data_IF_925256526064
#
_entry.id   IF_925256526064
#
_cell.length_a   1.000
_cell.length_b   1.000
_cell.length_c   1.000
_cell.angle_alpha   90.00
_cell.angle_beta   90.00
_cell.angle_gamma   90.00
#
_symmetry.space_group_name_H-M   'P 1'
#
loop_
_entity.id
_entity.type
_entity.pdbx_description
1 polymer ?
#
# COMPACT_ATOMS: atom_id res chain seq x y z
N UNK A 1 -27.63 -12.48 19.73
CA UNK A 1 -26.21 -12.30 20.63
C UNK A 1 -25.29 -11.84 19.98
N UNK A 2 -24.42 -10.84 21.12
CA UNK A 2 -23.55 -9.99 20.69
C UNK A 2 -22.76 -10.54 20.12
N UNK A 3 -21.81 -9.98 18.92
CA UNK A 3 -21.34 -10.31 17.69
C UNK A 3 -19.60 -10.11 18.62
N UNK A 4 -19.68 -9.60 19.63
CA UNK A 4 -18.10 -9.48 20.42
C UNK A 4 -18.05 -10.35 21.28
N UNK A 5 -17.29 -10.75 21.98
CA UNK A 5 -16.56 -12.19 22.74
C UNK A 5 -15.83 -11.49 23.33
N UNK A 6 -15.59 -11.24 24.42
CA UNK A 6 -14.27 -11.26 25.67
C UNK A 6 -14.09 -12.40 26.69
N UNK A 7 -12.40 -12.89 26.20
CA UNK A 7 -12.64 -13.79 27.47
C UNK A 7 -11.68 -13.29 28.73
N UNK A 8 -12.03 -12.76 29.58
CA UNK A 8 -11.97 -11.93 30.54
C UNK A 8 -11.44 -12.36 32.20
N UNK A 9 -10.86 -11.70 32.99
CA UNK A 9 -10.54 -11.86 34.28
C UNK A 9 -10.82 -10.68 35.07
N UNK A 10 -12.22 -10.65 35.66
CA UNK A 10 -12.37 -9.36 36.53
C UNK A 10 -11.24 -9.16 37.77
N UNK A 11 -9.88 -9.80 37.96
CA UNK A 11 -8.83 -9.30 38.89
C UNK A 11 -7.92 -8.85 37.96
N UNK A 12 -8.00 -8.18 36.92
CA UNK A 12 -6.89 -7.52 35.69
C UNK A 12 -7.57 -6.36 34.95
N UNK A 13 -7.13 -5.05 35.61
CA UNK A 13 -6.96 -3.74 35.00
C UNK A 13 -7.09 -3.94 33.38
N UNK A 14 -6.12 -4.65 32.89
CA UNK A 14 -5.89 -4.27 31.36
C UNK A 14 -7.66 -5.18 31.15
N UNK A 15 -7.66 -6.25 31.73
CA UNK A 15 -9.26 -6.85 31.20
C UNK A 15 -10.04 -6.20 31.53
N UNK A 16 -10.03 -5.16 32.47
CA UNK A 16 -11.46 -4.21 33.26
C UNK A 16 -11.48 -2.84 31.88
N UNK A 17 -10.28 -2.72 32.06
CA UNK A 17 -10.36 -1.87 31.33
C UNK A 17 -10.76 -1.94 29.25
N UNK A 18 -10.18 -3.00 29.22
CA UNK A 18 -10.73 -3.73 27.47
C UNK A 18 -11.83 -3.97 27.52
N UNK A 19 -12.72 -4.34 28.67
CA UNK A 19 -14.53 -4.75 28.83
C UNK A 19 -14.79 -3.14 29.07
N UNK A 20 -14.29 -2.14 29.83
CA UNK A 20 -14.98 -1.30 29.34
C UNK A 20 -14.92 -0.02 27.65
N UNK A 21 -14.09 -0.36 27.37
CA UNK A 21 -13.35 -0.04 25.91
C UNK A 21 -14.64 -0.36 24.64
N UNK A 22 -14.86 -1.98 24.98
CA UNK A 22 -16.00 -2.79 23.94
C UNK A 22 -17.34 -2.04 24.52
N UNK A 23 -17.71 -1.78 26.03
CA UNK A 23 -19.16 -0.88 26.32
C UNK A 23 -19.06 0.35 25.81
N UNK A 24 -18.11 1.30 25.98
CA UNK A 24 -18.25 2.95 25.45
C UNK A 24 -18.47 2.96 23.89
N UNK A 25 -18.47 1.53 22.86
CA UNK A 25 -18.67 1.89 21.81
C UNK A 25 -20.31 0.90 21.61
N UNK A 26 -20.72 1.22 22.71
CA UNK A 26 -22.77 0.93 23.20
C UNK A 26 -23.09 -0.36 23.01
N UNK A 27 -21.59 -1.36 22.90
CA UNK A 27 -21.66 -2.92 22.98
C UNK A 27 -22.09 -3.58 23.98
N UNK A 28 -22.83 -3.88 24.24
CA UNK A 28 -22.86 -5.21 25.88
C UNK A 28 -22.17 -6.17 25.27
N UNK A 29 -20.73 -6.88 25.28
CA UNK A 29 -20.34 -8.14 24.61
C UNK A 29 -20.68 -9.46 25.85
N UNK A 30 -20.93 -10.57 24.87
CA UNK A 30 -20.51 -11.70 25.41
C UNK A 30 -19.25 -12.02 26.49
N UNK A 31 -19.24 -11.57 27.64
CA UNK A 31 -18.11 -12.35 28.51
C UNK A 31 -18.09 -13.24 28.96
N UNK A 32 -16.88 -13.96 28.89
CA UNK A 32 -15.88 -15.09 28.91
C UNK A 32 -15.07 -15.28 30.38
N UNK A 33 -15.93 -15.59 31.23
CA UNK A 33 -14.87 -15.55 32.39
C UNK A 33 -13.83 -16.61 32.12
N UNK A 34 -12.44 -16.71 31.67
CA UNK A 34 -12.36 -18.07 31.18
C UNK A 34 -11.34 -18.65 32.11
N UNK A 35 -11.43 -18.31 33.48
CA UNK A 35 -10.97 -19.24 34.67
C UNK A 35 -11.76 -20.02 35.10
N UNK A 36 -13.05 -19.98 34.96
CA UNK A 36 -14.66 -20.35 35.60
C UNK A 36 -14.47 -21.64 34.14
N UNK A 37 -15.04 -20.64 32.90
CA UNK A 37 -15.30 -21.57 31.57
C UNK A 37 -14.44 -21.31 30.89
N UNK A 38 -13.43 -22.33 31.06
CA UNK A 38 -11.97 -21.88 29.47
C UNK A 38 -12.74 -22.42 28.44
N UNK A 39 -12.14 -22.10 27.60
CA UNK A 39 -12.32 -22.24 26.24
C UNK A 39 -11.86 -23.29 25.97
N UNK A 40 -12.46 -24.75 24.92
CA UNK A 40 -12.15 -25.79 24.75
C UNK A 40 -10.72 -26.04 24.05
N UNK A 41 -9.86 -26.93 23.72
CA UNK A 41 -8.70 -27.48 23.36
C UNK A 41 -8.80 -27.06 21.33
N UNK A 42 -10.50 -26.95 21.04
CA UNK A 42 -10.33 -27.01 19.64
C UNK A 42 -11.02 -25.32 19.70
N UNK A 43 -11.50 -24.50 20.52
CA UNK A 43 -11.79 -23.02 20.62
C UNK A 43 -10.52 -22.47 20.58
N UNK A 44 -9.31 -22.43 21.39
CA UNK A 44 -8.26 -22.09 21.40
C UNK A 44 -7.42 -22.63 20.22
N UNK A 45 -7.34 -23.78 19.54
CA UNK A 45 -6.90 -23.91 18.16
C UNK A 45 -7.41 -22.45 17.40
N UNK A 46 -8.56 -22.63 16.93
CA UNK A 46 -9.51 -21.49 16.18
C UNK A 46 -9.13 -19.64 16.71
N UNK A 47 -8.57 -19.96 18.13
CA UNK A 47 -8.71 -18.33 18.46
C UNK A 47 -6.71 -17.95 18.24
N UNK A 48 -5.95 -19.19 18.25
CA UNK A 48 -4.53 -18.98 18.00
C UNK A 48 -4.87 -18.86 15.95
N UNK A 49 -5.45 -19.36 15.16
CA UNK A 49 -5.24 -19.21 14.40
C UNK A 49 -5.67 -17.88 13.53
N UNK A 50 -7.12 -17.25 14.45
CA UNK A 50 -7.14 -16.17 14.14
C UNK A 50 -6.97 -14.96 14.49
N UNK A 51 -5.80 -14.99 16.01
CA UNK A 51 -4.62 -14.46 16.32
C UNK A 51 -3.53 -14.50 15.40
N UNK A 52 -3.05 -15.59 14.44
CA UNK A 52 -1.80 -15.49 13.96
C UNK A 52 -0.31 -15.87 15.31
N UNK A 53 -1.08 -16.42 15.97
CA UNK A 53 0.28 -16.56 16.96
C UNK A 53 0.34 -18.44 17.16
N UNK A 54 1.27 -18.23 18.25
CA UNK A 54 1.99 -19.53 18.37
C UNK A 54 1.00 -20.14 19.72
N UNK A 55 1.32 -21.58 20.20
CA UNK A 55 0.66 -21.33 21.49
C UNK A 55 1.93 -21.30 22.38
N UNK A 56 2.93 -20.82 22.54
CA UNK A 56 3.76 -20.82 23.63
C UNK A 56 3.76 -19.23 23.42
N UNK A 57 3.31 -18.51 22.33
CA UNK A 57 3.33 -17.06 22.56
C UNK A 57 2.22 -16.62 23.62
N UNK A 58 0.93 -17.81 24.08
CA UNK A 58 -0.44 -17.57 24.44
C UNK A 58 0.12 -17.55 25.79
N UNK A 59 1.01 -18.16 26.29
CA UNK A 59 1.79 -18.42 27.47
C UNK A 59 1.68 -17.45 28.26
N UNK A 60 0.96 -17.07 29.22
CA UNK A 60 1.73 -15.79 30.42
C UNK A 60 2.31 -16.89 31.61
N UNK A 61 3.27 -15.93 31.70
CA UNK A 61 4.53 -16.64 32.76
C UNK A 61 4.32 -15.88 34.14
N UNK A 62 4.15 -14.71 34.02
CA UNK A 62 4.02 -13.99 35.75
C UNK A 62 2.95 -14.64 36.04
N UNK A 63 2.93 -15.25 37.27
CA UNK A 63 1.88 -15.67 38.25
C UNK A 63 0.94 -16.43 38.03
N UNK A 64 1.62 -17.64 37.31
CA UNK A 64 1.12 -18.78 36.77
C UNK A 64 2.36 -20.09 36.94
N UNK A 65 1.73 -21.59 37.10
CA UNK A 65 2.93 -22.28 37.42
C UNK A 65 3.59 -22.65 36.11
N UNK A 66 3.92 -21.66 34.98
CA UNK A 66 4.79 -21.74 33.56
C UNK A 66 6.17 -22.37 34.65
N UNK A 67 6.98 -21.51 35.29
CA UNK A 67 8.43 -21.61 35.60
C UNK A 67 8.24 -23.11 36.01
N UNK A 68 7.37 -23.86 37.22
CA UNK A 68 7.21 -25.16 37.87
C UNK A 68 7.04 -26.41 36.68
N UNK A 69 6.12 -25.83 35.71
CA UNK A 69 5.89 -26.79 35.09
C UNK A 69 6.87 -27.00 33.97
N UNK A 70 8.07 -26.14 33.74
CA UNK A 70 9.20 -25.61 32.53
C UNK A 70 8.69 -25.36 31.21
N UNK A 71 7.49 -24.91 30.67
CA UNK A 71 6.60 -24.60 29.60
C UNK A 71 7.69 -23.55 29.11
N UNK A 72 8.59 -22.99 28.98
CA UNK A 72 10.01 -22.83 28.32
C UNK A 72 10.78 -23.86 26.94
N UNK A 73 10.78 -25.12 27.92
CA UNK A 73 11.30 -26.07 27.51
C UNK A 73 10.82 -26.36 26.14
N UNK A 74 11.89 -26.31 25.21
CA UNK A 74 11.23 -26.37 23.21
C UNK A 74 11.15 -28.01 23.33
N UNK A 75 11.07 -28.76 24.22
CA UNK A 75 10.70 -30.30 24.37
C UNK A 75 9.33 -30.46 24.81
N UNK A 76 8.56 -29.79 24.91
CA UNK A 76 7.27 -29.58 24.75
C UNK A 76 6.37 -29.22 23.02
N UNK A 77 6.00 -30.44 23.21
CA UNK A 77 4.80 -29.59 21.63
C UNK A 77 3.53 -28.85 21.92
N UNK A 78 3.12 -28.14 21.20
CA UNK A 78 2.50 -27.40 21.02
C UNK A 78 0.30 -27.91 21.45
N UNK A 79 0.33 -29.24 21.52
CA UNK A 79 -0.88 -30.19 21.83
C UNK A 79 -0.43 -30.64 23.25
N UNK A 80 0.93 -30.47 23.63
CA UNK A 80 1.15 -30.58 25.03
C UNK A 80 0.82 -29.54 25.71
N UNK A 81 1.13 -28.57 25.31
CA UNK A 81 0.90 -26.87 25.74
C UNK A 81 -0.52 -26.71 25.99
N UNK A 82 -1.21 -27.26 24.97
CA UNK A 82 -2.73 -26.98 25.03
C UNK A 82 -3.38 -27.69 26.44
N UNK A 83 -2.79 -29.04 26.14
CA UNK A 83 -3.16 -29.74 27.66
C UNK A 83 -2.58 -29.21 28.78
N UNK A 84 -1.55 -28.41 29.18
CA UNK A 84 -1.36 -27.68 29.93
C UNK A 84 -2.30 -26.56 30.35
N UNK A 85 -2.35 -26.17 29.22
CA UNK A 85 -3.50 -24.67 29.58
C UNK A 85 -5.31 -25.06 29.71
N UNK A 86 -5.56 -26.14 29.13
CA UNK A 86 -6.76 -27.28 29.90
C UNK A 86 -6.65 -27.35 31.57
N UNK A 87 -5.42 -27.66 31.75
CA UNK A 87 -5.37 -27.91 33.19
C UNK A 87 -5.66 -26.84 34.09
N UNK A 88 -4.40 -25.82 33.56
CA UNK A 88 -4.48 -24.48 34.11
C UNK A 88 -4.45 -23.29 33.35
N UNK A 89 -5.85 -23.01 33.34
CA UNK A 89 -6.83 -21.83 32.39
C UNK A 89 -5.84 -20.61 32.78
N UNK A 90 -5.10 -20.20 33.74
CA UNK A 90 -4.21 -19.43 34.08
C UNK A 90 -3.18 -18.62 33.28
N UNK A 91 -2.58 -19.78 33.03
CA UNK A 91 -1.27 -19.94 31.27
C UNK A 91 -1.89 -18.93 30.07
N UNK A 92 -3.89 -18.46 30.36
CA UNK A 92 -3.74 -17.93 29.23
C UNK A 92 -3.68 -16.73 29.08
N UNK A 93 -2.78 -15.89 28.24
CA UNK A 93 -2.56 -14.14 27.98
C UNK A 93 -4.32 -13.53 28.09
N UNK A 94 -4.05 -12.67 29.02
CA UNK A 94 -5.28 -12.01 28.90
C UNK A 94 -5.60 -10.36 28.61
N UNK A 95 -6.90 -9.92 28.04
CA UNK A 95 -7.88 -10.35 27.34
C UNK A 95 -7.47 -10.64 26.22
N UNK A 96 -8.55 -11.40 25.79
CA UNK A 96 -8.43 -12.35 23.92
C UNK A 96 -10.02 -11.75 23.94
N UNK A 97 -10.04 -10.87 23.00
CA UNK A 97 -11.47 -10.23 22.25
C UNK A 97 -11.87 -10.78 20.80
N UNK A 98 -12.80 -11.60 20.56
CA UNK A 98 -13.00 -11.74 19.42
C UNK A 98 -14.16 -10.83 18.58
N UNK A 99 -14.10 -10.48 17.87
CA UNK A 99 -15.38 -9.88 17.07
C UNK A 99 -15.65 -10.13 15.54
N UNK A 100 -16.43 -9.39 14.57
CA UNK A 100 -16.31 -9.67 12.87
C UNK A 100 -14.98 -8.98 12.46
N UNK A 101 -14.46 -8.01 12.84
CA UNK A 101 -13.38 -7.21 12.16
C UNK A 101 -11.54 -8.13 12.45
N UNK A 102 -11.82 -8.96 13.74
CA UNK A 102 -11.02 -9.96 14.18
C UNK A 102 -10.91 -10.63 15.56
N UNK A 103 -9.74 -11.25 15.75
CA UNK A 103 -9.21 -11.66 16.90
C UNK A 103 -8.31 -10.85 17.81
N UNK A 104 -8.23 -10.63 18.97
CA UNK A 104 -6.79 -9.70 19.47
C UNK A 104 -6.40 -10.32 21.04
N UNK A 105 -5.18 -10.19 21.48
CA UNK A 105 -5.14 -10.01 22.39
C UNK A 105 -4.61 -8.78 22.95
N UNK A 106 -5.99 -8.36 23.63
CA UNK A 106 -5.59 -6.62 24.12
C UNK A 106 -4.42 -6.47 24.90
N UNK A 107 -3.17 -6.11 24.67
CA UNK A 107 -2.29 -5.78 25.85
C UNK A 107 -1.42 -5.06 24.97
N UNK A 108 -1.37 -3.72 24.96
CA UNK A 108 -2.30 -2.65 26.04
C UNK A 108 -3.86 -3.06 25.36
N UNK A 109 -4.81 -2.24 26.68
CA UNK A 109 -5.97 -2.29 26.54
C UNK A 109 -6.78 -2.18 25.29
N UNK A 110 -6.56 -1.14 25.12
CA UNK A 110 -6.49 0.47 23.88
C UNK A 110 -6.18 -0.40 22.29
N UNK A 111 -5.71 -1.84 22.71
CA UNK A 111 -5.44 -2.75 21.12
C UNK A 111 -7.06 -3.26 20.76
N UNK A 112 -7.97 -3.35 21.43
CA UNK A 112 -9.24 -3.41 21.04
C UNK A 112 -10.03 -2.68 20.49
N UNK A 113 -9.53 -1.23 20.33
CA UNK A 113 -9.97 -0.27 19.25
C UNK A 113 -9.69 -0.29 18.19
N UNK A 114 -8.82 -1.11 17.20
CA UNK A 114 -8.32 -1.52 16.22
C UNK A 114 -9.71 -2.60 15.89
N UNK A 115 -10.75 -3.53 16.08
CA UNK A 115 -11.20 -4.45 16.06
C UNK A 115 -12.73 -4.46 16.68
N UNK A 116 -12.95 -3.25 16.99
CA UNK A 116 -14.05 -2.67 17.16
C UNK A 116 -15.44 -2.62 16.06
N UNK A 117 -16.49 -2.27 15.63
CA UNK A 117 -16.96 -2.59 14.93
C UNK A 117 -17.93 -1.19 15.02
N UNK A 118 -17.29 -0.51 16.32
CA UNK A 118 -18.38 1.02 16.44
C UNK A 118 -17.50 1.83 16.80
N UNK A 119 -17.85 3.17 16.59
CA UNK A 119 -17.02 4.01 17.15
C UNK A 119 -17.13 4.56 19.01
N UNK A 120 -16.04 4.74 19.34
CA UNK A 120 -16.74 5.14 21.32
C UNK A 120 -17.83 6.65 21.29
N UNK A 121 -18.51 6.40 22.18
CA UNK A 121 -18.96 7.32 22.42
C UNK A 121 -18.91 8.32 22.78
N UNK A 122 -17.65 8.30 24.10
CA UNK A 122 -17.49 9.28 24.67
C UNK A 122 -16.02 8.79 25.13
N UNK A 123 -15.86 10.18 25.80
CA UNK A 123 -14.33 10.01 26.11
C UNK A 123 -14.28 8.55 27.47
N UNK A 124 -12.95 8.34 27.77
CA UNK A 124 -12.77 7.18 28.20
C UNK A 124 -11.03 6.91 28.72
N UNK A 125 -10.84 7.45 30.19
CA UNK A 125 -9.64 7.27 30.88
C UNK A 125 -9.94 5.61 31.51
N UNK A 126 -8.10 5.43 31.50
CA UNK A 126 -7.80 4.07 32.22
C UNK A 126 -8.03 4.23 33.64
N UNK A 127 -8.03 3.00 34.16
CA UNK A 127 -7.93 2.66 35.50
C UNK A 127 -6.20 3.54 36.49
N UNK A 128 -5.73 3.94 35.56
CA UNK A 128 -3.90 4.23 36.15
C UNK A 128 -4.62 5.59 35.66
N UNK A 129 -5.06 6.69 35.20
CA UNK A 129 -5.43 7.72 34.72
C UNK A 129 -4.77 8.09 33.18
N UNK A 130 -4.62 7.09 32.54
CA UNK A 130 -4.32 7.40 31.16
C UNK A 130 -5.55 7.54 29.89
N UNK A 131 -5.35 8.94 29.41
CA UNK A 131 -6.60 8.75 28.81
C UNK A 131 -6.29 8.18 27.14
N UNK A 132 -6.93 7.66 26.77
CA UNK A 132 -6.98 6.53 26.09
C UNK A 132 -8.50 7.01 24.39
N UNK A 133 -9.49 7.94 25.17
CA UNK A 133 -10.50 8.90 24.16
C UNK A 133 -10.71 10.07 24.57
N UNK A 134 -10.24 10.95 23.92
CA UNK A 134 -10.53 12.51 24.60
C UNK A 134 -12.14 12.97 24.09
N UNK A 135 -12.32 14.27 24.82
CA UNK A 135 -13.60 14.81 24.83
C UNK A 135 -14.47 14.69 23.56
N UNK A 136 -13.51 14.99 22.45
CA UNK A 136 -13.79 15.04 20.93
C UNK A 136 -14.16 13.55 20.42
N UNK A 137 -13.97 12.86 21.56
CA UNK A 137 -14.33 11.22 20.92
C UNK A 137 -13.19 10.55 19.51
N UNK A 138 -11.78 11.21 19.69
CA UNK A 138 -10.67 11.20 19.15
C UNK A 138 -9.91 9.76 20.25
N UNK A 139 -9.20 8.71 18.97
CA UNK A 139 -8.26 8.26 20.08
C UNK A 139 -6.83 8.74 20.94
N UNK A 140 -6.80 9.27 21.76
CA UNK A 140 -5.59 9.98 22.41
C UNK A 140 -4.51 9.31 21.89
N UNK A 141 -3.76 9.37 20.91
CA UNK A 141 -1.82 8.17 20.79
C UNK A 141 -1.20 8.56 22.00
N UNK A 142 -0.83 7.26 22.52
CA UNK A 142 0.52 7.85 23.42
C UNK A 142 1.92 9.00 22.73
N UNK A 143 1.70 10.05 23.83
CA UNK A 143 2.11 11.03 23.43
C UNK A 143 3.68 10.93 23.08
N UNK A 144 3.35 10.95 21.42
CA UNK A 144 4.48 11.42 20.13
C UNK A 144 5.50 11.57 21.33
N UNK A 145 6.98 11.17 20.92
CA UNK A 145 7.90 11.74 21.24
C UNK A 145 8.13 13.35 21.14
N UNK A 146 8.20 14.05 22.47
CA UNK A 146 8.48 14.99 22.09
C UNK A 146 8.95 15.96 21.15
N UNK A 147 8.01 16.92 20.27
CA UNK A 147 8.84 17.09 18.77
C UNK A 147 10.19 18.40 19.89
N UNK A 148 10.40 18.53 20.72
CA UNK A 148 11.69 18.75 21.59
C UNK A 148 12.87 18.22 21.28
N UNK A 149 12.30 16.47 21.77
CA UNK A 149 13.96 15.58 21.20
C UNK A 149 13.96 15.34 19.51
N UNK A 150 13.01 16.73 18.95
CA UNK A 150 13.55 16.22 17.12
C UNK A 150 14.50 17.69 16.68
N UNK A 151 15.15 18.81 17.53
CA UNK A 151 15.46 20.04 17.32
C UNK A 151 15.97 20.18 15.35
N UNK A 152 16.15 19.18 14.85
CA UNK A 152 16.53 19.34 13.49
C UNK A 152 14.89 19.54 12.70
N UNK A 153 13.89 19.40 12.97
CA UNK A 153 12.45 19.59 12.68
C UNK A 153 12.02 20.42 12.82
N UNK A 154 11.30 21.77 11.92
CA UNK A 154 10.84 22.86 12.22
C UNK A 154 8.87 22.40 12.06
N UNK A 155 8.54 22.37 13.25
CA UNK A 155 7.34 21.47 14.09
C UNK A 155 6.59 22.60 13.30
N UNK A 156 6.69 23.76 12.76
CA UNK A 156 5.85 24.27 12.27
C UNK A 156 5.16 23.48 11.23
N UNK A 157 5.83 23.00 9.97
CA UNK A 157 5.79 22.17 8.80
C UNK A 157 5.33 20.70 8.75
N UNK A 158 5.68 20.47 9.93
CA UNK A 158 5.66 19.00 10.86
C UNK A 158 3.87 18.53 10.84
N UNK A 159 3.42 17.68 9.95
CA UNK A 159 2.33 17.04 9.88
C UNK A 159 2.61 15.59 9.86
N UNK A 160 1.86 14.91 11.17
CA UNK A 160 1.31 13.65 11.70
C UNK A 160 0.39 13.34 10.28
N UNK A 161 0.77 11.91 9.61
CA UNK A 161 -0.46 11.61 8.68
C UNK A 161 -1.65 11.40 9.29
N UNK A 162 -2.70 11.93 8.82
CA UNK A 162 -4.14 11.74 8.83
C UNK A 162 -4.60 10.21 8.04
N UNK A 163 -5.11 9.52 8.75
CA UNK A 163 -5.92 8.17 7.82
C UNK A 163 -6.64 9.04 7.15
N UNK A 164 -7.92 9.93 7.55
CA UNK A 164 -8.93 10.59 7.23
C UNK A 164 -8.77 10.83 6.01
N UNK A 165 -7.52 11.98 5.57
CA UNK A 165 -7.12 12.09 4.37
C UNK A 165 -6.69 11.40 2.90
N UNK A 166 -6.73 10.12 3.51
CA UNK A 166 -6.19 8.63 2.81
C UNK A 166 -7.36 7.76 2.38
N UNK A 167 -8.90 8.59 2.76
CA UNK A 167 -10.05 7.88 2.33
C UNK A 167 -10.45 9.44 1.52
N UNK A 168 -10.36 9.39 -0.05
CA UNK A 168 -11.39 10.41 -0.64
C UNK A 168 -12.88 10.86 0.10
N UNK A 169 -12.85 12.11 0.27
CA UNK A 169 -14.52 12.18 0.33
C UNK A 169 -15.60 12.18 -0.55
N UNK A 170 -15.10 12.12 -1.85
CA UNK A 170 -15.81 12.04 -2.83
C UNK A 170 -14.99 11.23 -4.14
N UNK A 171 -15.08 9.67 -4.30
CA UNK A 171 -14.41 9.55 -5.41
C UNK A 171 -14.38 10.11 -6.46
N UNK A 172 -13.69 9.89 -7.57
CA UNK A 172 -14.10 10.33 -8.79
C UNK A 172 -14.87 8.77 -9.41
N UNK A 173 -15.67 9.68 -10.14
CA UNK A 173 -16.96 9.08 -11.08
C UNK A 173 -16.34 8.64 -12.35
N UNK A 174 -15.57 9.57 -12.81
CA UNK A 174 -14.77 9.12 -14.17
C UNK A 174 -13.87 7.71 -14.61
N UNK A 175 -13.98 7.26 -15.50
CA UNK A 175 -13.44 5.90 -16.06
C UNK A 175 -11.44 6.70 -15.96
N UNK A 176 -10.86 5.35 -15.27
CA UNK A 176 -9.20 5.63 -14.75
C UNK A 176 -8.82 6.14 -15.90
N UNK A 177 -7.70 7.08 -16.30
CA UNK A 177 -7.43 7.40 -17.93
C UNK A 177 -5.43 7.08 -17.79
N UNK A 178 -5.04 6.12 -18.48
CA UNK A 178 -4.15 5.38 -19.71
C UNK A 178 -3.72 6.15 -20.09
N UNK A 179 -1.97 6.68 -20.03
CA UNK A 179 -1.01 6.94 -21.47
C UNK A 179 -0.49 5.47 -21.74
N UNK A 180 -0.70 4.81 -22.54
CA UNK A 180 0.84 4.18 -23.03
C UNK A 180 1.61 4.58 -24.29
N UNK A 181 2.68 4.48 -23.90
CA UNK A 181 4.28 4.75 -24.34
C UNK A 181 4.76 3.55 -25.12
N UNK A 182 4.96 2.72 -25.76
CA UNK A 182 5.77 2.06 -26.59
C UNK A 182 7.35 2.72 -27.31
N UNK A 183 8.73 1.64 -27.29
CA UNK A 183 9.96 1.54 -27.68
C UNK A 183 10.01 1.43 -28.79
N UNK A 184 9.12 1.27 -29.98
CA UNK A 184 10.51 0.68 -31.46
C UNK A 184 8.66 1.02 -32.70
N UNK A 185 9.56 1.89 -33.54
CA UNK A 185 8.75 2.00 -34.98
C UNK A 185 9.04 0.96 -35.74
N UNK A 186 9.29 -0.10 -35.93
CA UNK A 186 9.03 -1.02 -36.73
C UNK A 186 7.75 -0.98 -36.95
N UNK A 187 7.52 -1.47 -38.12
CA UNK A 187 6.29 -1.70 -38.83
C UNK A 187 5.56 -2.87 -38.21
N UNK A 188 6.12 -4.00 -37.78
CA UNK A 188 6.00 -5.10 -36.83
C UNK A 188 6.45 -4.85 -35.43
N UNK A 189 6.02 -4.37 -34.64
CA UNK A 189 6.36 -3.55 -33.49
C UNK A 189 5.68 -4.74 -32.07
N UNK A 190 6.79 -5.95 -31.50
CA UNK A 190 6.20 -6.62 -30.52
C UNK A 190 5.94 -5.78 -29.27
N UNK A 191 6.31 -4.75 -28.86
CA UNK A 191 5.90 -3.46 -28.09
C UNK A 191 4.82 -3.13 -28.48
N UNK A 192 4.38 -2.55 -29.74
CA UNK A 192 3.12 -1.73 -29.85
C UNK A 192 2.34 -2.80 -29.84
N UNK A 193 2.46 -3.91 -30.26
CA UNK A 193 1.54 -5.31 -30.04
C UNK A 193 0.91 -5.38 -28.80
N UNK A 194 2.12 -5.37 -28.24
CA UNK A 194 1.49 -5.87 -26.39
C UNK A 194 1.07 -4.56 -26.08
N UNK A 195 1.42 -3.50 -26.24
CA UNK A 195 0.72 -2.18 -25.58
C UNK A 195 -0.95 -2.16 -26.32
N UNK A 196 -1.21 -2.34 -27.25
CA UNK A 196 -2.15 -2.71 -27.63
C UNK A 196 -3.34 -3.63 -27.20
N UNK A 197 -2.63 -4.40 -26.67
CA UNK A 197 -3.36 -5.61 -25.69
C UNK A 197 -3.48 -5.71 -24.32
N UNK A 198 -2.59 -4.34 -24.16
CA UNK A 198 -2.89 -3.66 -22.83
C UNK A 198 -3.95 -2.57 -22.85
N UNK A 199 -4.33 -2.24 -23.68
CA UNK A 199 -5.24 -0.86 -24.11
C UNK A 199 -6.71 -2.03 -24.01
N UNK A 200 -6.35 -2.82 -24.67
CA UNK A 200 -7.74 -3.68 -24.67
C UNK A 200 -8.51 -4.40 -23.35
N UNK A 201 -7.40 -5.21 -22.71
CA UNK A 201 -7.23 -5.68 -21.30
C UNK A 201 -8.05 -3.97 -20.28
N UNK A 202 -7.50 -2.94 -20.47
CA UNK A 202 -7.15 -2.00 -19.80
C UNK A 202 -8.74 -1.09 -19.85
N UNK A 203 -9.21 -1.26 -21.34
CA UNK A 203 -10.77 -0.89 -21.85
C UNK A 203 -11.56 -1.89 -20.91
N UNK A 204 -11.60 -2.98 -21.71
CA UNK A 204 -12.22 -3.77 -20.67
C UNK A 204 -12.64 -3.64 -19.04
N UNK A 205 -11.33 -3.35 -18.34
CA UNK A 205 -11.74 -3.17 -17.42
C UNK A 205 -12.20 -1.69 -17.12
N UNK A 206 -12.95 -1.23 -18.00
CA UNK A 206 -13.67 0.31 -17.56
C UNK A 206 -12.58 1.61 -17.90
N UNK A 207 -11.67 1.20 -18.19
CA UNK A 207 -10.84 2.68 -18.34
C UNK A 207 -10.37 3.60 -19.90
N UNK A 208 -10.26 4.93 -20.00
CA UNK A 208 -9.85 5.22 -20.63
C UNK A 208 -8.77 5.37 -21.09
N UNK A 209 -8.27 4.91 -22.73
CA UNK A 209 -6.95 4.47 -22.86
C UNK A 209 -6.70 5.62 -24.15
N UNK A 210 -5.68 5.94 -24.25
CA UNK A 210 -4.46 6.80 -25.15
C UNK A 210 -2.80 5.94 -25.29
N UNK A 211 -3.29 5.60 -27.01
CA UNK A 211 -1.83 5.39 -27.12
C UNK A 211 -0.99 6.26 -27.82
N UNK A 212 0.25 6.74 -27.69
CA UNK A 212 1.24 8.33 -27.85
C UNK A 212 2.07 6.88 -29.09
N UNK A 213 1.45 8.05 -30.75
CA UNK A 213 2.24 7.35 -31.51
C UNK A 213 3.52 8.27 -31.69
N UNK A 214 5.13 7.42 -31.47
CA UNK A 214 6.37 8.56 -31.69
C UNK A 214 6.65 8.75 -32.75
N UNK A 215 6.03 8.05 -34.00
CA UNK A 215 7.06 8.58 -35.16
C UNK A 215 6.89 9.96 -35.05
N UNK A 216 7.71 10.42 -35.80
CA UNK A 216 7.95 12.19 -35.94
C UNK A 216 8.25 13.06 -34.80
N UNK A 217 8.68 12.52 -33.50
CA UNK A 217 9.02 12.79 -32.43
C UNK A 217 10.48 13.10 -32.89
N UNK A 218 10.66 14.09 -32.55
CA UNK A 218 12.40 15.06 -32.51
C UNK A 218 13.18 14.41 -31.54
N UNK A 219 14.52 13.98 -31.82
CA UNK A 219 15.24 14.15 -30.33
C UNK A 219 15.33 15.14 -29.45
N UNK A 220 15.05 14.84 -27.99
CA UNK A 220 15.47 15.84 -27.24
C UNK A 220 16.63 17.17 -27.29
N UNK A 221 16.00 17.99 -27.32
CA UNK A 221 16.87 19.58 -27.66
C UNK A 221 17.10 19.53 -29.08
N UNK A 222 16.42 19.25 -30.58
CA UNK A 222 16.46 19.06 -31.19
C UNK A 222 15.60 19.97 -32.11
N UNK A 223 14.54 20.08 -31.48
CA UNK A 223 13.31 20.89 -32.25
C UNK A 223 12.65 22.19 -30.46
N UNK A 224 11.75 22.74 -31.40
CA UNK A 224 11.06 23.75 -29.68
C UNK A 224 10.22 22.63 -29.43
N UNK A 225 10.27 22.90 -27.78
CA UNK A 225 8.71 22.75 -27.21
C UNK A 225 7.05 22.71 -27.55
N UNK A 226 7.36 23.78 -28.42
CA UNK A 226 6.29 24.16 -29.57
C UNK A 226 5.68 22.73 -30.76
N UNK A 227 6.83 22.19 -31.05
CA UNK A 227 6.59 21.01 -31.86
C UNK A 227 5.92 20.01 -31.80
N UNK A 228 4.89 19.57 -32.55
CA UNK A 228 3.32 18.98 -32.56
C UNK A 228 3.30 18.09 -31.87
N UNK A 229 4.38 17.20 -32.35
CA UNK A 229 4.62 15.77 -30.96
C UNK A 229 4.94 15.74 -29.86
N UNK A 230 5.81 17.30 -29.70
CA UNK A 230 6.09 17.28 -28.11
C UNK A 230 4.92 17.69 -27.26
N UNK A 231 4.12 19.00 -27.85
CA UNK A 231 2.82 18.94 -27.51
C UNK A 231 1.69 18.05 -27.17
N UNK A 232 1.53 17.22 -28.06
CA UNK A 232 0.49 16.39 -28.46
C UNK A 232 1.28 15.46 -26.92
N UNK A 233 2.83 14.75 -26.88
CA UNK A 233 3.03 13.82 -25.46
C UNK A 233 2.81 14.56 -24.22
N UNK A 234 3.03 15.77 -24.14
CA UNK A 234 2.72 16.04 -23.02
C UNK A 234 1.12 16.57 -22.72
N UNK A 235 0.62 17.14 -23.79
CA UNK A 235 -0.97 16.99 -23.00
C UNK A 235 -1.53 15.61 -22.80
N UNK A 236 -0.96 14.55 -23.16
CA UNK A 236 -1.83 12.99 -23.40
C UNK A 236 -1.08 12.87 -21.78
N UNK A 237 0.26 13.38 -21.42
CA UNK A 237 0.59 13.07 -20.21
C UNK A 237 -0.36 13.66 -18.94
N UNK A 238 -0.34 14.92 -19.27
CA UNK A 238 -1.12 15.53 -18.62
C UNK A 238 -2.82 15.63 -17.76
N UNK A 239 -2.90 14.78 -18.83
CA UNK A 239 -4.28 13.93 -19.00
C UNK A 239 -4.47 12.70 -18.26
N UNK A 240 -3.43 12.29 -17.82
CA UNK A 240 -3.82 10.63 -17.45
C UNK A 240 -3.46 10.71 -16.40
N UNK A 241 -4.03 9.82 -15.66
CA UNK A 241 -3.74 9.17 -14.28
C UNK A 241 -2.85 8.48 -13.51
N UNK A 242 -2.54 7.18 -14.99
CA UNK A 242 -1.62 6.25 -15.23
C UNK A 242 -1.03 6.28 -16.07
N UNK A 243 -0.03 5.40 -16.07
CA UNK A 243 1.02 5.21 -17.31
C UNK A 243 1.40 3.78 -17.67
N UNK A 244 1.56 3.02 -18.35
CA UNK A 244 2.04 2.29 -19.24
C UNK A 244 3.12 2.41 -20.29
N UNK A 245 4.75 2.04 -19.84
CA UNK A 245 5.11 1.68 -20.67
C UNK A 245 6.19 0.69 -21.05
N UNK A 246 6.40 0.52 -22.35
CA UNK A 246 6.69 -0.70 -22.93
C UNK A 246 7.84 -0.71 -23.87
N UNK A 247 8.75 -1.45 -23.37
CA UNK A 247 10.08 -1.00 -24.42
C UNK A 247 10.62 -2.39 -24.73
N UNK A 248 11.28 -2.37 -26.01
CA UNK A 248 12.14 -3.78 -26.36
C UNK A 248 13.16 -3.73 -25.72
N UNK A 249 13.73 -4.78 -25.78
CA UNK A 249 15.08 -5.06 -25.09
C UNK A 249 16.04 -4.72 -26.27
N UNK A 250 16.91 -3.74 -26.84
CA UNK A 250 17.69 -3.23 -27.68
C UNK A 250 19.14 -3.04 -27.33
N UNK A 251 19.89 -4.12 -27.44
CA UNK A 251 21.63 -4.51 -27.06
C UNK A 251 21.43 -4.29 -25.78
N UNK A 252 20.77 -5.22 -25.00
CA UNK A 252 20.35 -5.62 -23.14
C UNK A 252 20.15 -4.03 -22.43
N UNK A 253 19.41 -3.41 -22.78
CA UNK A 253 18.94 -2.27 -22.37
C UNK A 253 17.68 -1.69 -23.04
N UNK A 254 16.54 -0.53 -22.48
CA UNK A 254 15.30 -0.08 -22.99
C UNK A 254 15.43 0.96 -24.30
N UNK A 255 15.03 0.97 -25.05
CA UNK A 255 15.24 1.82 -26.17
C UNK A 255 15.59 3.04 -26.28
N UNK A 256 16.59 3.62 -27.23
CA UNK A 256 16.22 4.90 -27.26
C UNK A 256 15.01 5.80 -27.43
N UNK A 257 14.13 4.92 -28.32
CA UNK A 257 12.76 5.84 -28.54
C UNK A 257 12.14 5.85 -27.50
N UNK A 258 12.51 4.94 -26.79
CA UNK A 258 11.29 4.72 -25.13
C UNK A 258 11.63 5.74 -23.87
N UNK A 259 13.59 5.82 -24.09
CA UNK A 259 13.95 7.17 -23.22
C UNK A 259 14.02 8.44 -23.74
N UNK A 260 14.23 8.82 -24.89
CA UNK A 260 13.54 9.77 -25.65
C UNK A 260 12.25 10.65 -25.35
N UNK A 261 11.10 9.83 -25.53
CA UNK A 261 9.62 10.07 -24.67
C UNK A 261 9.71 10.74 -23.34
N UNK A 262 10.68 10.23 -22.82
CA UNK A 262 10.21 10.10 -21.43
C UNK A 262 11.16 11.76 -20.90
N UNK A 263 12.40 11.81 -21.99
CA UNK A 263 12.79 12.94 -21.83
C UNK A 263 12.62 14.55 -22.45
N UNK A 264 11.14 14.09 -23.38
CA UNK A 264 10.72 15.25 -23.49
C UNK A 264 9.30 15.30 -22.36
N UNK A 265 9.06 14.58 -21.79
CA UNK A 265 8.07 15.31 -20.47
C UNK A 265 8.98 15.42 -19.07
N UNK A 266 8.83 17.06 -18.44
CA UNK A 266 9.49 17.59 -18.04
C UNK A 266 9.40 17.20 -16.35
N UNK A 267 10.07 17.39 -15.21
CA UNK A 267 9.00 17.12 -14.12
C UNK A 267 8.39 18.50 -13.80
N UNK A 268 9.06 19.37 -14.11
CA UNK A 268 8.19 20.62 -13.99
C UNK A 268 7.77 21.40 -14.80
N UNK A 269 6.61 21.52 -15.48
CA UNK A 269 6.27 23.02 -16.24
C UNK A 269 5.24 24.61 -15.31
N UNK A 270 6.10 25.14 -15.00
CA UNK A 270 5.39 26.19 -13.74
C UNK A 270 5.06 25.57 -12.18
N UNK A 271 3.62 25.47 -12.27
CA UNK A 271 3.33 25.14 -11.19
C UNK A 271 2.52 23.19 -11.54
N UNK A 272 2.60 22.55 -12.65
CA UNK A 272 2.00 21.71 -12.81
C UNK A 272 3.64 20.53 -12.81
N UNK A 273 3.01 19.58 -12.49
CA UNK A 273 4.30 18.54 -12.31
C UNK A 273 3.29 17.22 -12.85
N UNK A 274 3.41 16.83 -14.51
CA UNK A 274 3.07 16.14 -15.00
C UNK A 274 2.68 14.50 -15.22
N UNK A 275 4.16 14.24 -14.22
CA UNK A 275 4.26 12.70 -13.63
C UNK A 275 3.45 12.11 -12.16
N UNK A 276 4.15 13.79 -11.57
CA UNK A 276 3.93 13.15 -10.05
C UNK A 276 2.84 12.33 -9.50
N UNK A 277 2.92 11.39 -8.30
CA UNK A 277 1.78 10.84 -8.17
C UNK A 277 1.60 9.98 -8.72
N UNK A 278 1.40 9.94 -10.05
CA UNK A 278 0.86 9.17 -11.35
C UNK A 278 0.85 7.63 -10.45
N UNK A 279 0.29 6.47 -11.18
CA UNK A 279 0.47 5.24 -11.14
C UNK A 279 1.60 4.97 -12.35
N UNK A 280 2.42 3.72 -12.55
CA UNK A 280 3.21 3.54 -13.69
C UNK A 280 3.14 2.04 -13.65
N UNK A 281 2.68 1.31 -14.89
CA UNK A 281 3.17 -0.27 -14.99
C UNK A 281 4.69 -0.23 -16.13
N UNK A 282 5.22 -1.03 -16.29
CA UNK A 282 6.42 -1.27 -16.87
C UNK A 282 6.64 -2.70 -17.83
N UNK A 283 6.68 -2.98 -18.89
CA UNK A 283 6.61 -4.02 -19.87
C UNK A 283 7.76 -3.85 -20.62
N UNK A 284 8.37 -5.04 -21.10
CA UNK A 284 8.97 -5.09 -22.10
C UNK A 284 9.22 -6.60 -23.40
N UNK A 285 9.46 -6.48 -24.09
CA UNK A 285 9.72 -7.45 -25.02
C UNK A 285 10.79 -7.91 -25.13
N UNK A 286 11.29 -9.04 -25.51
CA UNK A 286 12.73 -9.49 -26.25
C UNK A 286 12.74 -10.56 -27.26
N UNK A 287 13.51 -10.78 -28.53
CA UNK A 287 13.54 -11.16 -29.53
C UNK A 287 14.17 -12.55 -28.80
N UNK A 288 15.06 -12.43 -27.76
CA UNK A 288 15.83 -13.78 -27.38
C UNK A 288 15.57 -13.95 -25.97
N UNK A 289 15.92 -14.79 -25.46
CA UNK A 289 15.68 -15.49 -23.78
C UNK A 289 15.13 -14.32 -23.11
N UNK A 290 14.13 -15.07 -21.69
CA UNK A 290 13.79 -13.91 -20.97
C UNK A 290 15.17 -13.01 -20.86
N UNK A 291 14.58 -11.85 -20.50
CA UNK A 291 15.26 -11.00 -19.56
C UNK A 291 14.50 -9.37 -18.73
N UNK A 292 15.32 -9.09 -18.34
CA UNK A 292 14.67 -7.67 -17.12
C UNK A 292 15.32 -6.61 -16.89
N UNK A 293 16.31 -6.28 -18.09
CA UNK A 293 17.27 -4.73 -18.26
C UNK A 293 16.73 -3.83 -18.47
N UNK A 294 15.43 -4.25 -19.62
CA UNK A 294 14.78 -2.88 -19.87
C UNK A 294 13.58 -2.61 -18.83
N UNK A 295 12.81 -3.56 -18.03
CA UNK A 295 12.12 -3.44 -17.27
C UNK A 295 12.78 -2.40 -15.60
N UNK A 296 13.93 -2.67 -15.64
CA UNK A 296 14.72 -2.15 -14.57
C UNK A 296 14.98 -1.40 -14.66
N UNK A 297 15.69 -0.73 -15.94
CA UNK A 297 15.75 0.72 -16.39
C UNK A 297 14.52 1.55 -16.09
N UNK A 298 13.68 1.11 -16.72
CA UNK A 298 12.27 2.50 -16.62
C UNK A 298 11.78 2.43 -15.30
N UNK A 299 11.97 1.23 -14.44
CA UNK A 299 11.11 1.45 -13.41
C UNK A 299 11.95 2.33 -12.24
N UNK A 300 13.31 2.59 -12.00
CA UNK A 300 14.38 3.24 -12.19
C UNK A 300 13.78 5.05 -12.26
N UNK A 301 13.60 4.75 -13.75
CA UNK A 301 13.20 6.02 -14.68
C UNK A 301 12.00 6.50 -13.68
N UNK A 302 10.75 5.80 -13.54
CA UNK A 302 9.47 5.97 -12.48
C UNK A 302 9.98 6.62 -11.74
N UNK A 303 11.09 5.89 -10.51
CA UNK A 303 11.33 6.94 -8.97
C UNK A 303 11.54 8.36 -9.43
N UNK A 304 12.75 8.50 -10.57
CA UNK A 304 13.14 9.75 -11.12
C UNK A 304 11.82 10.40 -11.93
N UNK A 305 10.95 9.97 -12.56
CA UNK A 305 9.71 10.60 -12.69
C UNK A 305 8.51 10.72 -11.47
N UNK A 306 8.83 10.57 -10.43
CA UNK A 306 7.81 10.38 -9.40
C UNK A 306 6.80 10.09 -9.04
N UNK A 307 6.60 8.65 -10.03
CA UNK A 307 5.42 7.95 -10.08
C UNK A 307 5.45 6.73 -9.00
N UNK A 308 4.51 6.50 -9.04
CA UNK A 308 4.05 5.30 -7.98
C UNK A 308 3.97 4.12 -9.26
N UNK A 309 5.35 3.29 -9.20
CA UNK A 309 5.79 2.20 -9.93
C UNK A 309 4.98 1.04 -9.35
N UNK A 310 4.02 0.26 -10.09
CA UNK A 310 3.62 -0.60 -9.41
C UNK A 310 4.52 -1.89 -9.02
N UNK A 311 4.55 -2.66 -7.89
CA UNK A 311 5.55 -4.20 -7.74
C UNK A 311 5.31 -4.89 -9.06
N UNK A 312 4.17 -5.39 -9.76
CA UNK A 312 4.24 -6.53 -10.87
C UNK A 312 4.34 -5.82 -12.20
N UNK A 313 5.07 -6.44 -13.06
CA UNK A 313 5.80 -6.27 -14.24
C UNK A 313 5.66 -7.52 -15.67
N UNK A 314 5.84 -6.81 -16.89
CA UNK A 314 5.65 -7.90 -17.91
C UNK A 314 6.96 -7.80 -18.10
N UNK A 315 7.68 -9.46 -18.61
CA UNK A 315 8.88 -9.67 -19.56
C UNK A 315 8.69 -10.86 -20.45
N UNK A 316 8.23 -10.45 -21.96
CA UNK A 316 7.85 -11.06 -22.77
C UNK A 316 8.98 -11.64 -23.63
N UNK A 317 9.46 -13.18 -23.21
CA UNK A 317 10.41 -13.59 -24.05
C UNK A 317 10.09 -14.35 -25.40
N UNK A 318 11.25 -13.93 -26.63
CA UNK A 318 10.76 -14.67 -27.86
C UNK A 318 9.76 -14.67 -28.07
N UNK A 319 9.12 -12.59 -28.04
CA UNK A 319 7.75 -11.92 -28.55
C UNK A 319 7.14 -12.63 -29.75
N UNK A 320 8.12 -12.42 -30.74
CA UNK A 320 7.58 -12.99 -31.87
C UNK A 320 6.86 -14.74 -32.27
N UNK A 321 6.90 -15.41 -30.85
CA UNK A 321 6.29 -16.91 -31.05
C UNK A 321 4.91 -16.56 -30.28
N UNK A 322 4.77 -15.69 -29.47
CA UNK A 322 3.92 -15.57 -28.39
C UNK A 322 2.97 -14.40 -29.30
N UNK A 323 3.24 -13.89 -30.26
CA UNK A 323 2.26 -13.02 -31.00
C UNK A 323 1.91 -13.75 -32.30
N UNK A 324 -0.10 -13.86 -33.11
CA UNK A 324 0.16 -14.90 -34.05
C UNK A 324 -0.21 -14.19 -35.46
N UNK A 325 -0.31 -14.70 -35.96
CA UNK A 325 -0.48 -13.89 -37.61
C UNK A 325 -1.35 -12.80 -37.93
N UNK A 326 -2.25 -12.63 -37.14
CA UNK A 326 -3.39 -11.66 -36.70
C UNK A 326 -2.74 -10.26 -35.76
N UNK A 327 -1.66 -10.63 -35.31
CA UNK A 327 -0.95 -9.75 -34.25
C UNK A 327 -1.75 -9.65 -32.69
N UNK A 328 -2.23 -10.75 -32.42
CA UNK A 328 -2.88 -11.30 -31.17
C UNK A 328 -1.93 -11.66 -30.59
N UNK A 329 -1.68 -11.48 -29.23
CA UNK A 329 -1.10 -12.18 -28.25
C UNK A 329 -1.83 -13.21 -28.13
N UNK A 330 -0.84 -14.73 -27.84
CA UNK A 330 -1.85 -15.95 -28.14
C UNK A 330 -2.07 -16.25 -26.19
N UNK A 331 -2.68 -16.89 -25.74
CA UNK A 331 -2.92 -17.60 -24.86
C UNK A 331 -1.34 -18.26 -24.39
N UNK A 332 -1.14 -17.77 -23.00
CA UNK A 332 0.23 -18.31 -22.30
C UNK A 332 0.64 -17.38 -21.36
N UNK A 333 1.54 -18.32 -20.18
CA UNK A 333 1.82 -17.56 -18.99
C UNK A 333 1.89 -16.28 -19.24
N UNK A 334 2.85 -15.79 -20.18
CA UNK A 334 2.98 -14.22 -20.69
C UNK A 334 1.60 -13.29 -20.80
N UNK A 335 0.55 -13.92 -21.28
CA UNK A 335 -0.36 -13.30 -21.38
C UNK A 335 -1.07 -13.00 -20.06
N UNK A 336 -0.91 -14.09 -19.22
CA UNK A 336 -1.76 -13.71 -17.97
C UNK A 336 -0.98 -13.08 -16.94
N UNK A 337 0.30 -13.24 -16.88
CA UNK A 337 0.89 -11.65 -16.47
C UNK A 337 0.92 -10.77 -16.56
N UNK A 338 0.50 -9.97 -18.09
CA UNK A 338 -0.18 -9.17 -18.82
C UNK A 338 -1.24 -8.68 -17.80
N UNK A 339 -2.32 -9.42 -18.17
CA UNK A 339 -3.40 -9.57 -17.17
C UNK A 339 -3.24 -8.87 -15.77
N UNK A 340 -2.44 -9.62 -14.74
CA UNK A 340 -2.35 -9.65 -13.46
C UNK A 340 -1.75 -7.86 -13.24
N UNK A 341 -0.66 -7.35 -14.05
CA UNK A 341 -0.08 -5.91 -14.43
C UNK A 341 -0.65 -4.90 -14.25
N UNK A 342 -1.76 -5.22 -15.56
CA UNK A 342 -2.81 -4.24 -15.52
C UNK A 342 -3.97 -4.02 -14.80
N UNK A 343 -4.54 -5.32 -14.30
CA UNK A 343 -5.51 -5.49 -13.16
C UNK A 343 -4.85 -4.54 -11.91
N UNK A 344 -3.25 -4.59 -11.34
CA UNK A 344 -2.70 -4.29 -10.07
C UNK A 344 -2.57 -2.61 -10.62
N UNK A 345 -2.31 -2.47 -12.02
CA UNK A 345 -2.49 -1.07 -12.48
C UNK A 345 -3.64 -0.49 -12.07
N UNK A 346 -4.81 -1.03 -12.84
CA UNK A 346 -6.13 0.00 -12.12
C UNK A 346 -6.73 0.23 -11.04
N UNK A 347 -6.22 -1.19 -10.25
CA UNK A 347 -6.49 -1.07 -8.48
C UNK A 347 -5.50 0.07 -7.81
N UNK A 348 -4.01 0.21 -8.10
CA UNK A 348 -3.59 1.24 -7.81
C UNK A 348 -4.13 2.39 -8.44
N UNK A 349 -4.20 2.65 -9.58
CA UNK A 349 -4.67 4.09 -9.77
C UNK A 349 -5.85 4.86 -9.14
N UNK A 350 -7.15 3.58 -9.26
CA UNK A 350 -8.29 3.79 -8.42
C UNK A 350 -7.75 4.27 -7.23
N UNK A 351 -7.08 3.61 -6.34
CA UNK A 351 -6.75 3.73 -4.66
C UNK A 351 -6.27 5.38 -4.45
N UNK A 352 -5.67 5.55 -5.23
CA UNK A 352 -4.70 6.76 -5.25
C UNK A 352 -4.68 8.13 -5.99
N UNK A 353 -5.57 8.09 -7.13
CA UNK A 353 -5.64 9.26 -7.82
C UNK A 353 -6.64 10.22 -7.48
N UNK A 354 -7.62 10.11 -6.28
CA UNK A 354 -8.48 11.18 -5.70
C UNK A 354 -7.10 11.60 -4.28
N UNK A 355 -6.28 10.89 -3.52
CA UNK A 355 -5.66 11.29 -2.59
C UNK A 355 -4.28 11.70 -3.16
N UNK A 356 -4.02 11.99 -4.40
CA UNK A 356 -2.48 12.35 -4.79
C UNK A 356 -2.04 13.48 -4.45
N UNK A 357 -3.22 14.71 -4.20
CA UNK A 357 -2.48 16.14 -3.80
C UNK A 357 -1.77 15.96 -2.11
N UNK A 358 -2.26 14.75 -1.72
CA UNK A 358 -2.18 14.64 -0.07
C UNK A 358 -0.85 13.95 -0.04
N UNK A 359 -0.84 12.72 -0.98
CA UNK A 359 0.56 11.92 -0.93
C UNK A 359 1.96 12.67 -1.29
N UNK A 360 1.42 13.55 -2.21
CA UNK A 360 2.58 14.25 -2.98
C UNK A 360 2.92 16.02 -1.92
N UNK A 361 2.10 16.12 -0.74
CA UNK A 361 2.51 17.32 0.06
C UNK A 361 3.48 16.44 1.11
N UNK A 362 4.94 17.62 0.71
CA UNK A 362 5.83 17.11 1.35
C UNK A 362 6.09 17.75 2.71
N UNK A 363 7.05 17.58 3.38
CA UNK A 363 6.97 18.63 5.14
C UNK A 363 8.40 19.26 3.91
N UNK A 364 9.21 18.90 3.40
CA UNK A 364 10.74 19.70 2.90
C UNK A 364 10.30 20.51 1.81
N UNK A 365 9.22 20.55 1.21
CA UNK A 365 8.32 21.69 0.81
C UNK A 365 7.70 22.83 0.74
N UNK A 366 6.64 22.24 2.14
CA UNK A 366 5.98 22.93 2.75
C UNK A 366 7.00 24.19 3.37
N UNK A 367 8.39 23.90 4.31
CA UNK A 367 9.14 24.24 4.46
C UNK A 367 9.66 25.45 3.91
N UNK A 368 10.20 24.98 2.52
CA UNK A 368 10.61 25.76 1.59
C UNK A 368 9.66 27.40 1.36
N UNK A 369 9.63 28.30 1.79
CA UNK A 369 8.96 29.79 1.23
C UNK A 369 9.38 29.92 -0.04
N UNK A 370 8.34 30.51 -0.89
CA UNK A 370 8.30 30.32 -2.62
C UNK A 370 9.71 31.61 -2.47
N UNK A 371 9.63 32.60 -1.84
CA UNK A 371 11.45 33.39 -1.85
C UNK A 371 12.64 32.53 -1.49
N UNK A 372 12.68 31.19 -0.73
CA UNK A 372 13.43 30.97 -0.33
C UNK A 372 13.74 29.57 -1.49
N UNK A 373 12.88 29.09 -1.93
CA UNK A 373 13.26 28.35 -3.71
C UNK A 373 13.75 29.04 -4.64
N UNK A 374 13.36 30.39 -4.45
CA UNK A 374 13.77 31.20 -5.85
C UNK A 374 15.03 31.52 -5.55
N UNK A 375 15.38 32.12 -4.41
CA UNK A 375 16.80 32.37 -3.45
C UNK A 375 17.54 31.23 -3.93
N UNK A 376 17.33 29.66 -3.70
CA UNK A 376 18.28 28.02 -4.13
C UNK A 376 18.52 28.17 -5.36
N UNK A 377 17.00 28.13 -6.22
CA UNK A 377 17.43 27.92 -7.75
C UNK A 377 18.49 28.89 -8.22
N UNK A 378 17.97 30.50 -7.75
CA UNK A 378 19.25 31.29 -8.63
C UNK A 378 20.88 31.35 -7.67
N UNK A 379 21.23 30.74 -6.46
CA UNK A 379 22.51 30.59 -6.25
C UNK A 379 22.69 30.06 -7.93
N UNK A 380 23.67 30.83 -8.99
CA UNK A 380 24.92 30.33 -9.39
C UNK A 380 26.12 30.07 -8.63
N UNK A 381 26.69 29.17 -9.11
CA UNK A 381 27.41 28.03 -8.98
C UNK A 381 27.91 26.97 -7.37
N UNK A 382 28.20 26.20 -7.65
CA UNK A 382 28.62 25.26 -6.92
C UNK A 382 29.79 25.75 -7.50
#
# INVERSE_FOLDING_TARGET
MSLITIYHNPGCGTSRNTLALIRNSGVEPNVVEYLKTPPSRDELKVLLLRLGMTVRELLRQKGTPYEALDLGNPKWSDEQLLDFIGQHPVLIQRPIVVTPLGVRLCRPSEAVLDILPNPQQGPFTKEDGEVVIDADGRRVLPAAQSLADLPQLAAEHFRVPDPQQLRPLTPSAHAPRFLLLYGSLRERSFSRLLVEEAARLLQAMGAETRIFNPSGLPLPDDAPETHPKVKELRELTQWCEGMVWCSPERHGAMTGIMKAQIDWIPLSVGAIRPTQGKTLAVMQVCGGSQSFNAVNQMRVLGRWMRMLTIPNQSSVAKAFLEFDENNRMKPSSYHDRVVDVLEELVKFTLLTRDVAPYLVDRYSERKESAEALMKRVNQAAI
#
